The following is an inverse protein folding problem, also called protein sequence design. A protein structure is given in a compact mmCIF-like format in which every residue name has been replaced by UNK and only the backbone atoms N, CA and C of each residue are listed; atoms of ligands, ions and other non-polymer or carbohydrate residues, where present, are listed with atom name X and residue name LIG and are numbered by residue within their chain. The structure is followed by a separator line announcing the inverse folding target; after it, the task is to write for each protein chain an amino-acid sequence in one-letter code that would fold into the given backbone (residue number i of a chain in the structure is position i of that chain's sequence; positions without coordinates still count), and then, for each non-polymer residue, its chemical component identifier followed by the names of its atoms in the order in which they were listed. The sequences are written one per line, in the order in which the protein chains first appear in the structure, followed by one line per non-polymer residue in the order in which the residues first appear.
data_IF_406497901405
#
_entry.id   IF_406497901405
#
_cell.length_a   1.000
_cell.length_b   1.000
_cell.length_c   1.000
_cell.angle_alpha   90.00
_cell.angle_beta   90.00
_cell.angle_gamma   90.00
#
_symmetry.space_group_name_H-M   'P 1'
#
loop_
_entity.id
_entity.type
_entity.pdbx_description
1 polymer ?
#
# COMPACT_ATOMS: atom_id res chain seq x y z
N UNK A 1 39.27 -0.88 22.23
CA UNK A 1 38.00 -1.99 22.74
C UNK A 1 36.46 -1.52 22.90
N UNK A 2 36.46 0.42 22.80
CA UNK A 2 34.82 0.27 23.36
C UNK A 2 33.90 1.06 21.87
N UNK A 3 34.41 0.94 20.55
CA UNK A 3 33.79 1.36 19.79
C UNK A 3 32.94 0.25 18.72
N UNK A 4 33.44 -0.72 18.81
CA UNK A 4 32.19 -2.17 18.40
C UNK A 4 31.34 -2.46 19.08
N UNK A 5 30.70 -2.25 20.50
CA UNK A 5 29.78 -2.28 21.33
C UNK A 5 28.72 -1.03 20.79
N UNK A 6 29.24 0.04 20.36
CA UNK A 6 27.84 1.10 19.79
C UNK A 6 28.04 0.87 18.60
N UNK A 7 28.91 0.36 17.46
CA UNK A 7 28.16 0.05 16.20
C UNK A 7 27.01 -1.11 16.33
N UNK A 8 27.14 -1.77 16.94
CA UNK A 8 26.19 -2.92 17.53
C UNK A 8 24.91 -2.30 17.72
N UNK A 9 25.40 -0.96 18.73
CA UNK A 9 23.65 -0.49 19.35
C UNK A 9 23.09 0.07 18.22
N UNK A 10 24.03 0.88 17.07
CA UNK A 10 22.82 1.14 15.91
C UNK A 10 22.73 0.48 15.36
N UNK A 11 23.11 -0.41 15.16
CA UNK A 11 22.29 -1.79 14.02
C UNK A 11 20.74 -1.82 14.79
N UNK A 12 20.70 -2.03 15.97
CA UNK A 12 19.10 -2.32 16.67
C UNK A 12 18.14 -1.28 16.58
N UNK A 13 19.03 -0.03 16.49
CA UNK A 13 17.67 1.04 16.14
C UNK A 13 17.25 1.03 14.56
N UNK A 14 17.87 0.60 13.74
CA UNK A 14 17.40 0.46 12.28
C UNK A 14 15.86 -0.39 12.34
N UNK A 15 14.80 0.60 11.53
CA UNK A 15 13.64 -0.64 11.85
C UNK A 15 13.38 -1.15 11.18
N UNK A 16 13.22 -2.52 11.45
CA UNK A 16 13.19 -3.52 10.65
C UNK A 16 11.72 -3.06 9.56
N UNK A 17 11.55 -3.15 8.43
CA UNK A 17 10.35 -3.29 7.40
C UNK A 17 9.22 -3.91 8.10
N UNK A 18 8.06 -3.50 8.08
CA UNK A 18 6.83 -3.96 8.22
C UNK A 18 6.64 -5.47 7.44
N UNK A 19 6.85 -6.66 7.76
CA UNK A 19 6.10 -7.80 7.12
C UNK A 19 4.75 -8.03 7.01
N UNK A 20 4.58 -8.39 5.86
CA UNK A 20 2.80 -8.85 5.56
C UNK A 20 3.15 -10.43 5.99
N UNK A 21 2.07 -10.81 6.62
CA UNK A 21 2.26 -12.58 6.92
C UNK A 21 1.00 -13.21 6.42
N UNK A 22 1.09 -14.10 5.96
CA UNK A 22 -0.65 -14.66 5.49
C UNK A 22 -0.35 -16.14 6.05
N UNK A 23 -1.05 -16.44 6.77
CA UNK A 23 -0.72 -17.98 7.25
C UNK A 23 0.32 -18.77 8.03
N UNK A 24 0.94 -17.64 8.64
CA UNK A 24 2.16 -17.93 9.04
C UNK A 24 3.20 -17.67 8.06
N UNK A 25 3.07 -17.81 6.74
CA UNK A 25 4.30 -17.67 6.05
C UNK A 25 4.06 -16.04 5.69
N UNK A 26 5.32 -15.54 5.50
CA UNK A 26 5.26 -14.24 4.25
C UNK A 26 4.81 -13.84 3.78
N UNK A 27 3.60 -13.35 3.05
CA UNK A 27 3.18 -13.07 1.58
C UNK A 27 4.34 -12.97 0.83
N UNK A 28 3.54 -13.78 -0.20
CA UNK A 28 3.80 -13.71 -1.91
C UNK A 28 3.34 -12.56 -2.62
N UNK A 29 3.92 -11.36 -2.23
CA UNK A 29 3.15 -10.16 -2.93
C UNK A 29 3.16 -10.87 -4.63
N UNK A 30 4.25 -11.84 -5.14
CA UNK A 30 3.98 -11.74 -6.12
C UNK A 30 2.52 -12.71 -7.15
N UNK A 31 2.39 -13.38 -5.76
CA UNK A 31 1.38 -14.11 -6.33
C UNK A 31 -0.46 -13.27 -5.77
N UNK A 32 0.17 -12.15 -4.98
CA UNK A 32 -0.64 -11.23 -4.75
C UNK A 32 -0.63 -9.78 -4.88
N UNK A 33 -1.90 -9.22 -6.20
CA UNK A 33 -2.01 -8.25 -6.54
C UNK A 33 -3.18 -7.96 -5.95
N UNK A 34 -3.73 -7.55 -5.45
CA UNK A 34 -4.91 -7.01 -4.86
C UNK A 34 -4.90 -5.33 -4.51
N UNK A 35 -3.97 -5.22 -4.05
CA UNK A 35 -3.77 -3.85 -4.06
C UNK A 35 -4.03 -2.69 -4.95
N UNK A 36 -4.87 -2.24 -4.80
CA UNK A 36 -4.97 -0.57 -5.40
C UNK A 36 -4.99 1.12 -4.99
N UNK A 37 -4.52 1.59 -5.43
CA UNK A 37 -4.36 2.82 -5.11
C UNK A 37 -5.40 3.74 -5.67
N UNK A 38 -5.71 4.87 -4.87
CA UNK A 38 -6.54 5.70 -5.18
C UNK A 38 -6.13 6.85 -5.64
N UNK A 39 -6.78 7.56 -6.82
CA UNK A 39 -5.81 9.18 -7.30
C UNK A 39 -7.09 10.32 -8.25
N UNK A 40 -6.79 10.96 -8.37
CA UNK A 40 -7.07 12.09 -8.53
C UNK A 40 -6.88 12.61 -10.43
N UNK A 41 -7.39 12.13 -11.17
CA UNK A 41 -7.22 12.33 -12.94
C UNK A 41 -7.31 14.31 -13.00
N UNK A 42 -8.22 14.24 -12.69
CA UNK A 42 -8.96 16.09 -12.25
C UNK A 42 -7.82 16.89 -11.68
N UNK A 43 -7.15 16.23 -10.59
CA UNK A 43 -6.30 17.22 -10.27
C UNK A 43 -4.67 16.87 -10.56
N UNK A 44 -4.11 15.55 -11.47
CA UNK A 44 -3.45 14.83 -11.69
C UNK A 44 -2.95 14.56 -10.24
N UNK A 45 -3.57 14.23 -9.12
CA UNK A 45 -2.46 13.57 -7.75
C UNK A 45 -2.96 12.25 -7.44
N UNK A 46 -2.06 11.76 -7.09
CA UNK A 46 -1.78 10.19 -6.89
C UNK A 46 -1.54 9.35 -5.53
N UNK A 47 -1.50 8.41 -5.36
CA UNK A 47 -1.62 8.05 -4.08
C UNK A 47 -2.80 8.68 -3.00
N UNK A 48 -3.31 9.26 -3.20
CA UNK A 48 -4.20 9.91 -2.31
C UNK A 48 -4.66 8.55 -0.92
N UNK A 49 -5.45 7.71 -1.48
CA UNK A 49 -6.14 6.60 -0.68
C UNK A 49 -5.09 4.97 -1.52
N UNK A 50 -5.39 4.26 -0.35
CA UNK A 50 -5.37 2.77 -1.42
C UNK A 50 -6.36 2.24 -0.56
N UNK A 51 -6.58 0.62 -1.26
CA UNK A 51 -7.38 -0.15 -1.06
C UNK A 51 -7.19 -1.73 -1.54
N UNK A 52 -7.87 -2.87 -0.80
CA UNK A 52 -7.79 -4.03 -1.22
C UNK A 52 -8.60 -4.67 -2.02
N UNK A 53 -8.69 -5.48 -3.26
CA UNK A 53 -9.45 -6.08 -3.94
C UNK A 53 -10.16 -7.26 -3.25
N UNK A 54 -11.29 -7.50 -2.82
CA UNK A 54 -11.90 -8.05 -1.88
C UNK A 54 -12.46 -9.55 -3.12
N UNK A 55 -13.52 -9.23 -4.19
CA UNK A 55 -14.18 -9.68 -5.23
C UNK A 55 -14.02 -8.94 -6.29
N UNK A 56 -14.20 -9.48 -7.44
CA UNK A 56 -13.67 -9.26 -8.74
C UNK A 56 -13.81 -7.55 -9.11
N UNK A 57 -15.26 -7.13 -8.96
CA UNK A 57 -15.42 -5.49 -8.46
C UNK A 57 -15.12 -4.27 -7.69
N UNK A 58 -15.02 -5.43 -6.46
CA UNK A 58 -15.40 -4.72 -5.04
C UNK A 58 -13.59 -4.58 -4.32
N UNK A 59 -13.61 -3.20 -3.89
CA UNK A 59 -12.33 -2.41 -3.56
C UNK A 59 -12.95 -2.42 -1.79
N UNK A 60 -12.26 -3.23 -1.09
CA UNK A 60 -12.45 -2.55 0.52
C UNK A 60 -11.04 -1.43 0.45
N UNK A 61 -11.84 -0.48 1.18
CA UNK A 61 -10.77 0.65 1.70
C UNK A 61 -11.74 1.38 3.63
N UNK A 62 -10.65 2.91 3.71
CA UNK A 62 -11.25 3.54 4.42
C UNK A 62 -12.70 3.86 4.00
N UNK A 63 -14.15 4.55 4.80
CA UNK A 63 -14.54 5.22 4.67
C UNK A 63 -14.31 6.61 4.00
N UNK A 64 -13.62 7.22 4.88
CA UNK A 64 -12.63 8.95 4.85
C UNK A 64 -12.41 9.25 3.60
N UNK A 65 -11.97 7.94 3.20
CA UNK A 65 -10.99 7.66 1.34
C UNK A 65 -12.15 8.42 0.75
N UNK A 66 -13.39 8.06 0.46
CA UNK A 66 -14.63 7.91 -0.14
C UNK A 66 -15.11 9.58 0.06
N UNK A 67 -15.12 10.42 1.16
CA UNK A 67 -15.35 11.50 1.31
C UNK A 67 -14.70 12.97 0.67
N UNK A 68 -13.38 12.48 0.20
CA UNK A 68 -13.07 13.39 -0.57
C UNK A 68 -13.23 13.46 -2.27
N UNK A 69 -13.83 14.90 -2.39
CA UNK A 69 -14.13 14.58 -3.89
C UNK A 69 -13.19 14.89 -4.98
N UNK A 70 -11.43 14.87 -4.32
CA UNK A 70 -11.11 14.41 -4.81
C UNK A 70 -10.66 13.19 -6.22
N UNK A 71 -11.28 12.24 -5.76
CA UNK A 71 -10.79 10.56 -5.90
C UNK A 71 -12.07 10.34 -7.20
N UNK A 72 -10.81 10.21 -7.67
CA UNK A 72 -12.43 9.63 -9.46
C UNK A 72 -11.47 8.49 -10.31
N UNK A 73 -10.22 7.70 -9.71
CA UNK A 73 -9.72 6.71 -10.44
C UNK A 73 -9.18 6.10 -9.27
N UNK A 74 -9.06 4.18 -10.01
CA UNK A 74 -8.23 3.70 -9.08
C UNK A 74 -7.43 3.33 -10.18
N UNK A 75 -6.08 2.83 -10.07
CA UNK A 75 -5.40 1.91 -10.67
C UNK A 75 -4.85 0.66 -9.50
N UNK A 76 -4.36 -0.56 -10.46
CA UNK A 76 -4.21 -1.74 -10.03
C UNK A 76 -3.12 -1.99 -9.79
N UNK A 77 -2.20 -2.62 -9.05
CA UNK A 77 -0.89 -3.44 -9.02
C UNK A 77 -0.34 -4.04 -10.54
N UNK A 78 -0.92 -4.43 -11.11
CA UNK A 78 -1.06 -4.72 -12.85
C UNK A 78 -0.75 -3.67 -13.78
N UNK A 79 -1.21 -2.30 -13.46
CA UNK A 79 -1.24 -0.75 -13.95
C UNK A 79 -2.20 -0.86 -15.03
N UNK A 80 -3.57 -1.39 -14.66
CA UNK A 80 -4.64 -1.42 -14.76
C UNK A 80 -5.42 0.06 -14.45
N UNK A 81 -6.13 1.00 -15.14
CA UNK A 81 -6.80 2.12 -14.60
C UNK A 81 -7.87 2.26 -14.61
N UNK A 82 -8.49 2.06 -13.90
CA UNK A 82 -10.24 2.60 -14.10
C UNK A 82 -11.17 4.03 -13.25
N UNK A 83 -11.51 4.66 -14.43
CA UNK A 83 -11.69 5.99 -13.93
C UNK A 83 -13.56 5.53 -13.73
N UNK A 84 -13.95 6.34 -12.72
CA UNK A 84 -15.04 6.66 -12.05
C UNK A 84 -15.75 8.27 -12.57
N UNK A 85 -16.65 7.60 -12.55
CA UNK A 85 -17.86 9.22 -13.00
C UNK A 85 -19.04 9.73 -11.87
#
# INVERSE_FOLDING_TARGET
MKHHVLSLLSLALLSSSAWAVDNGTPVDWTAQDNAVRFDSVQTERQGLCTGTLIAGRYVLTAAHCLNEDELDSLTMASGDTTTFT
#
